data_IF_043523522391
#
_entry.id   IF_043523522391
#
_cell.length_a   1.000
_cell.length_b   1.000
_cell.length_c   1.000
_cell.angle_alpha   90.00
_cell.angle_beta   90.00
_cell.angle_gamma   90.00
#
_symmetry.space_group_name_H-M   'P 1'
#
loop_
_entity.id
_entity.type
_entity.pdbx_description
1 polymer ?
#
# COMPACT_ATOMS: atom_id res chain seq x y z
N UNK A 1 -2.32 31.03 -33.69
CA UNK A 1 -3.10 30.43 -32.13
C UNK A 1 -3.55 29.23 -31.76
N UNK A 2 -2.83 28.70 -30.88
CA UNK A 2 -4.00 27.06 -30.73
C UNK A 2 -4.59 26.85 -30.08
N UNK A 3 -5.31 25.73 -30.10
CA UNK A 3 -6.37 25.79 -29.45
C UNK A 3 -6.40 25.96 -27.74
N UNK A 4 -5.29 25.51 -27.20
CA UNK A 4 -5.04 25.36 -26.01
C UNK A 4 -4.60 27.18 -25.47
N UNK A 5 -4.17 27.82 -26.32
CA UNK A 5 -4.09 29.08 -25.88
C UNK A 5 -4.91 30.29 -25.85
N UNK A 6 -5.67 29.86 -26.83
CA UNK A 6 -7.68 30.47 -27.17
C UNK A 6 -7.98 30.15 -25.89
N UNK A 7 -8.36 28.47 -25.39
CA UNK A 7 -8.64 28.69 -24.36
C UNK A 7 -8.29 29.15 -22.81
N UNK A 8 -7.09 28.91 -22.97
CA UNK A 8 -6.72 29.55 -21.97
C UNK A 8 -6.91 31.26 -21.45
N UNK A 9 -6.61 32.01 -22.53
CA UNK A 9 -7.03 33.56 -22.73
C UNK A 9 -8.02 33.73 -22.27
N UNK A 10 -9.25 33.10 -22.74
CA UNK A 10 -10.88 33.06 -22.53
C UNK A 10 -10.96 32.88 -20.95
N UNK A 11 -10.28 31.96 -20.13
CA UNK A 11 -10.67 31.37 -19.02
C UNK A 11 -9.89 32.37 -18.14
N UNK A 12 -8.44 32.90 -18.56
CA UNK A 12 -8.09 34.06 -17.56
C UNK A 12 -9.29 35.39 -17.43
N UNK A 13 -9.62 35.27 -18.50
CA UNK A 13 -11.00 36.53 -18.27
C UNK A 13 -11.89 36.27 -17.88
N UNK A 14 -12.06 35.06 -17.29
CA UNK A 14 -13.48 34.17 -16.81
C UNK A 14 -13.17 33.26 -15.62
N UNK A 15 -12.32 33.59 -14.55
CA UNK A 15 -11.56 32.35 -14.05
C UNK A 15 -12.45 31.57 -13.35
N UNK A 16 -13.96 32.25 -12.80
CA UNK A 16 -14.87 31.44 -12.08
C UNK A 16 -16.29 30.79 -12.27
N UNK A 17 -15.96 30.60 -13.94
CA UNK A 17 -17.02 29.68 -14.30
C UNK A 17 -16.70 28.51 -14.52
N UNK A 18 -17.72 27.54 -14.53
CA UNK A 18 -18.16 26.27 -14.67
C UNK A 18 -17.61 25.94 -15.86
N UNK A 19 -16.94 24.54 -15.91
CA UNK A 19 -16.48 23.65 -16.59
C UNK A 19 -17.22 23.77 -18.34
N UNK A 20 -18.27 23.69 -17.65
CA UNK A 20 -19.70 23.40 -18.93
C UNK A 20 -20.40 24.59 -19.50
N UNK A 21 -20.02 25.60 -19.00
CA UNK A 21 -20.76 27.49 -19.10
C UNK A 21 -19.61 27.93 -19.95
N UNK A 22 -18.12 27.23 -19.48
CA UNK A 22 -16.89 27.68 -20.23
C UNK A 22 -16.82 27.17 -21.77
N UNK A 23 -17.29 25.66 -21.71
CA UNK A 23 -17.07 24.93 -22.89
C UNK A 23 -17.97 25.43 -24.28
N UNK A 24 -19.60 26.01 -23.76
CA UNK A 24 -20.36 26.18 -24.33
C UNK A 24 -20.76 27.81 -25.07
N UNK A 25 -19.41 28.54 -24.24
CA UNK A 25 -19.01 29.54 -24.88
C UNK A 25 -18.12 29.94 -25.95
N UNK A 26 -16.86 28.61 -25.50
CA UNK A 26 -16.37 28.34 -26.50
C UNK A 26 -16.63 27.85 -27.77
N UNK A 27 -17.54 26.53 -27.86
CA UNK A 27 -18.53 26.22 -28.93
C UNK A 27 -18.62 27.86 -30.04
N UNK A 28 -19.77 28.43 -29.15
CA UNK A 28 -20.47 29.91 -29.59
C UNK A 28 -19.54 30.76 -30.34
N UNK A 29 -18.28 31.13 -29.47
CA UNK A 29 -17.41 32.12 -30.01
C UNK A 29 -16.31 31.60 -31.31
N UNK A 30 -16.11 30.52 -31.43
CA UNK A 30 -15.20 30.06 -32.08
C UNK A 30 -15.74 28.38 -32.56
N UNK A 31 -16.95 27.95 -33.22
CA UNK A 31 -16.94 27.16 -33.99
C UNK A 31 -15.97 26.21 -34.63
N UNK A 32 -15.17 26.98 -35.76
CA UNK A 32 -14.19 26.22 -36.54
C UNK A 32 -13.51 25.60 -35.79
N UNK A 33 -12.60 26.06 -34.65
CA UNK A 33 -11.92 25.70 -33.38
C UNK A 33 -12.30 24.44 -32.73
N UNK A 34 -13.47 24.52 -31.77
CA UNK A 34 -14.22 24.04 -31.09
C UNK A 34 -15.35 23.71 -31.84
N UNK A 35 -15.32 22.55 -32.79
CA UNK A 35 -16.44 21.81 -33.20
C UNK A 35 -17.70 20.93 -32.98
N UNK A 36 -17.35 21.29 -31.10
CA UNK A 36 -18.46 20.45 -30.58
C UNK A 36 -18.46 20.79 -29.09
N UNK A 37 -19.08 20.82 -27.87
CA UNK A 37 -19.07 21.32 -26.68
C UNK A 37 -18.60 20.72 -26.43
N UNK A 38 -18.25 19.29 -26.66
CA UNK A 38 -17.60 18.39 -25.50
C UNK A 38 -15.86 18.39 -25.82
N UNK A 39 -15.37 18.55 -27.32
CA UNK A 39 -14.72 18.73 -27.66
C UNK A 39 -13.67 20.51 -26.87
N UNK A 40 -14.53 21.48 -26.68
CA UNK A 40 -14.28 22.30 -25.65
C UNK A 40 -13.97 22.01 -24.47
N UNK A 41 -14.96 20.93 -23.98
CA UNK A 41 -14.58 20.49 -22.07
C UNK A 41 -14.07 19.82 -22.16
N UNK A 42 -13.35 18.96 -23.02
CA UNK A 42 -12.71 17.73 -22.40
C UNK A 42 -11.02 19.08 -22.28
N UNK A 43 -10.74 19.66 -23.64
CA UNK A 43 -9.90 20.87 -23.40
C UNK A 43 -10.15 21.90 -21.69
N UNK A 44 -10.81 22.14 -21.98
CA UNK A 44 -10.95 22.98 -20.51
C UNK A 44 -10.70 21.87 -19.62
N UNK A 45 -11.38 20.79 -19.44
CA UNK A 45 -11.10 19.99 -17.89
C UNK A 45 -9.19 19.05 -18.36
N UNK A 46 -8.78 19.13 -19.10
CA UNK A 46 -7.07 19.22 -19.44
C UNK A 46 -6.57 20.03 -18.53
N UNK A 47 -6.73 21.21 -19.04
CA UNK A 47 -6.43 23.06 -18.75
C UNK A 47 -6.53 22.61 -17.06
N UNK A 48 -7.72 22.36 -16.48
CA UNK A 48 -7.96 22.55 -15.19
C UNK A 48 -7.58 21.45 -14.12
N UNK A 49 -6.82 20.17 -15.37
CA UNK A 49 -6.66 19.22 -14.27
C UNK A 49 -7.62 18.28 -14.07
N UNK A 50 -8.93 18.12 -14.47
CA UNK A 50 -10.48 17.89 -13.90
C UNK A 50 -10.46 16.46 -15.11
N UNK A 51 -9.68 16.36 -15.82
CA UNK A 51 -9.72 15.09 -16.33
C UNK A 51 -9.35 13.66 -15.86
N UNK A 52 -10.52 12.92 -16.21
CA UNK A 52 -10.47 11.38 -15.56
C UNK A 52 -9.48 10.28 -15.67
N UNK A 53 -8.84 9.86 -14.91
CA UNK A 53 -7.59 8.83 -15.88
C UNK A 53 -8.21 7.72 -16.38
N UNK A 54 -8.63 8.19 -17.22
CA UNK A 54 -8.93 7.05 -18.42
C UNK A 54 -7.74 6.22 -19.20
N UNK A 55 -6.99 6.35 -18.96
CA UNK A 55 -5.39 6.01 -19.54
C UNK A 55 -4.37 5.20 -18.50
N UNK A 56 -5.22 4.62 -17.57
CA UNK A 56 -4.15 3.93 -16.83
C UNK A 56 -4.40 2.34 -17.28
N UNK A 57 -4.49 1.61 -18.25
CA UNK A 57 -4.82 -0.04 -18.38
C UNK A 57 -3.86 -0.36 -19.38
N UNK A 58 -2.38 -0.05 -19.06
CA UNK A 58 -1.09 -0.74 -19.42
C UNK A 58 0.08 -0.41 -17.96
N UNK A 59 -0.37 -1.47 -16.92
CA UNK A 59 0.80 -1.95 -15.88
C UNK A 59 1.52 -2.57 -16.85
N UNK A 60 2.37 -2.18 -17.28
CA UNK A 60 3.39 -3.55 -17.35
C UNK A 60 4.86 -2.66 -17.37
N UNK A 61 5.48 -2.64 -15.93
CA UNK A 61 6.99 -2.32 -15.70
C UNK A 61 6.95 -0.96 -15.49
N UNK A 62 6.26 0.02 -14.55
CA UNK A 62 6.94 0.82 -14.18
C UNK A 62 7.38 0.85 -12.65
N UNK A 63 8.78 0.69 -12.83
CA UNK A 63 9.58 1.08 -11.47
C UNK A 63 8.66 1.65 -10.86
N UNK A 64 8.37 1.39 -9.51
CA UNK A 64 8.11 2.36 -8.56
C UNK A 64 9.52 3.75 -8.44
N UNK A 65 9.18 4.56 -9.82
CA UNK A 65 9.65 6.05 -8.87
C UNK A 65 9.08 6.47 -7.79
N UNK A 66 9.32 6.68 -6.73
CA UNK A 66 8.44 7.19 -5.59
C UNK A 66 8.04 8.84 -6.37
N UNK A 67 6.65 8.24 -6.62
CA UNK A 67 5.98 9.63 -6.95
C UNK A 67 6.31 10.63 -6.49
N UNK A 68 6.79 12.15 -7.11
CA UNK A 68 7.03 12.96 -6.53
C UNK A 68 5.75 13.85 -5.73
N UNK A 69 5.88 13.60 -4.49
CA UNK A 69 4.40 14.33 -3.62
C UNK A 69 4.51 15.40 -3.72
N UNK A 70 3.61 15.94 -5.12
CA UNK A 70 3.15 17.41 -5.34
C UNK A 70 2.30 17.99 -3.86
N UNK A 71 3.35 18.09 -3.20
CA UNK A 71 3.24 19.11 -2.23
C UNK A 71 3.13 20.53 -2.59
N UNK A 72 2.06 20.96 -2.75
CA UNK A 72 1.70 21.99 -3.47
C UNK A 72 2.81 22.86 -2.30
N UNK A 73 3.39 24.15 -2.75
CA UNK A 73 4.26 25.39 -1.65
C UNK A 73 3.19 25.23 -0.63
N UNK A 74 2.94 25.51 0.10
CA UNK A 74 2.39 26.06 1.52
C UNK A 74 3.01 26.87 2.47
N UNK A 75 2.69 27.62 2.87
CA UNK A 75 3.33 28.75 3.58
C UNK A 75 3.76 28.25 5.41
N UNK A 76 3.19 27.33 5.47
CA UNK A 76 3.44 26.85 6.60
C UNK A 76 4.88 25.43 6.60
N UNK A 77 5.31 25.12 5.41
CA UNK A 77 6.27 23.90 5.12
C UNK A 77 7.00 24.43 5.44
N UNK A 78 7.74 26.01 5.81
CA UNK A 78 8.69 26.60 6.23
C UNK A 78 8.66 26.68 7.48
N UNK A 79 7.96 26.53 8.14
CA UNK A 79 7.53 26.18 9.89
C UNK A 79 7.17 25.01 10.33
N UNK A 80 7.91 23.72 9.45
CA UNK A 80 7.21 22.35 9.80
C UNK A 80 8.82 22.43 10.93
N UNK A 81 8.49 21.44 11.84
CA UNK A 81 9.65 20.91 12.63
C UNK A 81 10.21 20.11 11.95
N UNK A 82 11.61 19.97 12.30
CA UNK A 82 12.23 18.93 11.34
C UNK A 82 12.24 17.77 12.56
N UNK A 83 11.56 16.97 11.90
CA UNK A 83 11.45 15.35 12.11
C UNK A 83 12.11 14.38 13.02
N UNK A 84 12.32 14.19 14.36
CA UNK A 84 13.57 13.18 14.74
C UNK A 84 13.07 11.71 14.63
N UNK A 85 12.24 11.49 13.59
CA UNK A 85 11.74 9.95 13.17
C UNK A 85 12.65 9.30 12.89
N UNK A 86 13.06 7.94 13.11
CA UNK A 86 13.89 7.05 12.65
C UNK A 86 13.65 6.69 11.45
N UNK A 87 14.42 6.74 10.35
CA UNK A 87 14.28 6.39 9.05
C UNK A 87 15.05 4.71 9.01
N UNK A 88 13.07 3.87 8.51
CA UNK A 88 13.79 2.31 8.76
C UNK A 88 14.54 2.38 7.38
N UNK A 89 15.42 1.98 6.94
CA UNK A 89 15.74 1.54 5.49
C UNK A 89 15.37 0.70 4.95
N UNK A 90 14.82 0.43 3.79
CA UNK A 90 13.79 -0.48 3.03
C UNK A 90 14.97 -1.74 2.86
N UNK A 91 14.95 -3.13 2.86
CA UNK A 91 15.09 -4.14 2.95
C UNK A 91 14.86 -4.49 1.18
N UNK A 92 15.89 -4.25 0.31
CA UNK A 92 15.76 -4.57 -1.16
C UNK A 92 16.31 -5.92 -1.67
N UNK A 93 15.11 -6.12 -2.18
CA UNK A 93 14.81 -7.54 -2.66
C UNK A 93 15.74 -7.20 -4.69
N UNK A 94 16.76 -7.98 -4.69
CA UNK A 94 17.01 -7.50 -6.00
C UNK A 94 16.90 -8.78 -7.07
N UNK A 95 17.27 -8.48 -8.40
CA UNK A 95 17.34 -8.89 -9.46
C UNK A 95 16.14 -9.71 -10.10
N UNK A 96 15.67 -10.98 -11.11
CA UNK A 96 14.76 -11.37 -11.56
C UNK A 96 14.15 -12.32 -10.67
N UNK A 97 13.29 -12.28 -9.62
CA UNK A 97 12.48 -13.22 -9.12
C UNK A 97 11.05 -13.36 -9.14
N UNK A 98 10.65 -14.49 -8.67
CA UNK A 98 9.19 -15.05 -8.56
C UNK A 98 9.01 -14.90 -7.16
N UNK A 99 8.13 -13.73 -7.08
CA UNK A 99 7.81 -13.70 -4.89
C UNK A 99 6.28 -13.78 -5.37
N UNK A 100 6.08 -15.00 -4.24
CA UNK A 100 4.73 -15.26 -3.46
C UNK A 100 4.63 -13.86 -2.48
N UNK A 101 3.72 -13.22 -1.98
CA UNK A 101 3.67 -12.38 -1.20
C UNK A 101 2.16 -12.64 -0.04
N UNK A 102 2.16 -13.28 1.14
CA UNK A 102 1.31 -13.70 1.75
C UNK A 102 1.04 -12.59 2.96
N UNK A 103 0.02 -11.80 3.07
CA UNK A 103 -0.36 -10.65 3.92
C UNK A 103 -1.78 -11.27 4.93
N UNK A 104 -1.62 -10.96 6.48
CA UNK A 104 -2.89 -10.67 6.99
C UNK A 104 -3.67 -12.72 7.26
N UNK A 105 -2.45 -13.39 7.82
CA UNK A 105 -2.78 -14.43 7.32
C UNK A 105 -3.10 -14.90 9.07
N UNK A 106 -2.81 -14.20 10.34
CA UNK A 106 -3.51 -14.50 11.47
C UNK A 106 -3.31 -15.89 11.99
N UNK A 107 -2.11 -16.62 11.72
CA UNK A 107 -2.63 -18.03 12.99
C UNK A 107 -2.92 -17.53 14.46
N UNK A 108 -3.65 -18.28 15.20
CA UNK A 108 -4.49 -20.09 14.64
C UNK A 108 -6.13 -19.66 13.26
N UNK A 109 -6.46 -18.13 13.17
CA UNK A 109 -7.46 -17.97 12.65
C UNK A 109 -7.66 -17.75 11.28
N UNK A 110 -6.79 -18.22 10.66
CA UNK A 110 -6.40 -18.01 8.96
C UNK A 110 -7.15 -18.71 8.47
N UNK A 111 -7.93 -18.81 6.98
CA UNK A 111 -8.41 -19.66 6.23
C UNK A 111 -7.66 -20.55 5.71
N UNK A 112 -7.94 -22.18 6.13
CA UNK A 112 -7.34 -23.26 5.77
C UNK A 112 -7.42 -23.28 3.52
N UNK A 113 -8.53 -22.72 3.25
CA UNK A 113 -8.13 -23.32 1.85
C UNK A 113 -7.69 -21.97 1.09
N UNK A 114 -8.04 -20.99 1.82
CA UNK A 114 -7.39 -19.70 0.88
C UNK A 114 -6.01 -19.85 0.90
N UNK A 115 -4.78 -20.20 2.44
CA UNK A 115 -3.78 -20.25 2.06
C UNK A 115 -3.29 -21.10 1.36
N UNK A 116 -4.09 -22.85 1.57
CA UNK A 116 -3.42 -23.64 0.64
C UNK A 116 -3.81 -23.13 -0.87
N UNK A 117 -4.58 -22.91 -1.16
CA UNK A 117 -4.79 -22.09 -2.83
C UNK A 117 -3.56 -20.86 -3.11
N UNK A 118 -3.37 -20.50 -2.31
CA UNK A 118 -2.08 -18.82 -2.39
C UNK A 118 -0.40 -20.29 -2.58
N UNK A 119 -0.61 -21.13 -1.58
CA UNK A 119 1.10 -21.97 -1.34
C UNK A 119 0.70 -22.33 -2.74
N UNK A 120 -0.20 -23.43 -3.27
CA UNK A 120 0.28 -24.33 -4.20
C UNK A 120 0.11 -23.70 -5.28
N UNK A 121 -0.34 -22.31 -5.78
CA UNK A 121 0.06 -21.38 -6.67
C UNK A 121 1.47 -20.95 -6.61
N UNK A 122 2.11 -20.23 -5.70
CA UNK A 122 3.65 -19.94 -5.89
C UNK A 122 4.16 -21.21 -6.05
N UNK A 123 3.89 -22.35 -5.43
CA UNK A 123 4.61 -23.42 -6.11
C UNK A 123 4.59 -23.76 -7.19
N UNK A 124 3.20 -23.75 -8.13
CA UNK A 124 3.19 -24.31 -9.43
C UNK A 124 3.88 -23.22 -10.27
N UNK A 125 4.24 -21.74 -10.05
CA UNK A 125 4.79 -20.69 -10.62
C UNK A 125 6.21 -20.67 -10.26
N UNK A 126 6.64 -21.56 -9.24
CA UNK A 126 7.90 -21.63 -9.22
C UNK A 126 8.56 -20.24 -8.71
N UNK A 127 8.04 -19.96 -7.57
CA UNK A 127 8.47 -18.48 -7.02
C UNK A 127 9.59 -19.33 -5.43
N UNK A 128 10.58 -18.25 -5.64
CA UNK A 128 12.08 -18.43 -5.18
C UNK A 128 12.07 -17.20 -4.30
N UNK A 129 10.80 -16.55 -3.99
CA UNK A 129 11.15 -15.71 -2.37
C UNK A 129 9.61 -15.31 -2.35
N UNK A 130 9.66 -16.14 -1.27
CA UNK A 130 8.38 -15.61 -0.16
C UNK A 130 8.34 -14.30 0.82
N UNK A 131 7.24 -13.27 1.02
CA UNK A 131 7.26 -12.75 1.82
C UNK A 131 5.97 -12.43 2.72
N UNK A 132 5.99 -12.35 3.96
CA UNK A 132 5.12 -12.14 5.28
C UNK A 132 5.11 -11.48 5.47
N UNK A 133 3.76 -10.43 4.84
CA UNK A 133 4.22 -9.10 4.76
C UNK A 133 2.97 -8.27 5.87
N UNK A 134 3.54 -9.12 7.09
CA UNK A 134 2.46 -8.48 8.31
C UNK A 134 1.08 -9.13 8.57
N UNK A 135 1.25 -9.29 10.33
CA UNK A 135 0.02 -9.99 10.31
C UNK A 135 -0.45 -11.78 10.13
N UNK A 136 0.83 -11.99 10.46
CA UNK A 136 0.76 -13.31 10.41
C UNK A 136 0.36 -14.09 11.49
N UNK A 137 0.65 -13.79 12.99
CA UNK A 137 0.68 -14.16 14.02
C UNK A 137 -0.71 -13.16 14.48
N UNK A 138 -1.69 -13.72 15.13
CA UNK A 138 -2.70 -13.27 15.82
C UNK A 138 -2.17 -12.45 16.90
N UNK A 139 -1.78 -13.36 17.65
CA UNK A 139 -1.15 -12.84 19.39
C UNK A 139 -2.25 -12.03 20.11
N UNK A 140 -4.04 -13.04 19.74
CA UNK A 140 -4.83 -12.57 20.33
C UNK A 140 -4.82 -12.61 22.36
N UNK A 141 -4.25 -13.19 22.74
CA UNK A 141 -4.29 -13.86 24.25
C UNK A 141 -3.55 -12.21 25.17
N UNK A 142 -2.28 -11.64 24.07
CA UNK A 142 -1.66 -10.83 24.52
C UNK A 142 -1.82 -9.43 24.05
N UNK A 143 -3.00 -9.80 23.56
CA UNK A 143 -3.48 -7.92 22.93
C UNK A 143 -3.93 -6.88 23.92
N UNK A 144 -3.49 -5.90 23.56
CA UNK A 144 -3.83 -4.78 24.43
C UNK A 144 -5.46 -4.18 24.63
N UNK A 145 -5.96 -4.87 23.88
CA UNK A 145 -7.72 -4.71 23.28
C UNK A 145 -8.42 -6.15 23.90
N UNK A 146 -8.59 -5.82 25.34
CA UNK A 146 -9.32 -6.39 26.42
C UNK A 146 -10.00 -7.94 25.44
N UNK A 147 -8.87 -9.13 25.73
CA UNK A 147 -9.35 -10.52 25.16
C UNK A 147 -9.78 -11.05 26.02
N UNK A 148 -11.02 -11.84 25.39
CA UNK A 148 -11.85 -12.25 26.24
C UNK A 148 -10.69 -13.77 27.22
N UNK A 149 -10.55 -13.76 28.67
CA UNK A 149 -10.03 -14.35 29.40
C UNK A 149 -10.08 -15.85 28.69
N UNK A 150 -11.16 -16.45 28.63
CA UNK A 150 -11.41 -17.89 28.03
C UNK A 150 -10.72 -18.41 26.60
N UNK A 151 -10.93 -17.26 25.91
CA UNK A 151 -9.84 -17.45 24.42
C UNK A 151 -8.50 -17.37 24.46
N UNK A 152 -8.07 -17.17 25.69
CA UNK A 152 -6.06 -17.23 25.27
C UNK A 152 -5.70 -18.31 25.82
N UNK A 153 -5.03 -18.65 24.33
CA UNK A 153 -4.16 -19.70 24.26
C UNK A 153 -2.48 -19.40 23.66
N UNK A 154 -1.94 -18.89 24.21
CA UNK A 154 -0.75 -17.78 23.74
C UNK A 154 -0.51 -19.60 23.27
N UNK A 155 0.04 -19.97 24.10
CA UNK A 155 0.72 -21.55 23.33
C UNK A 155 0.32 -22.17 22.82
N UNK A 156 -1.16 -22.21 22.62
CA UNK A 156 -1.67 -22.98 21.14
C UNK A 156 -1.55 -22.12 19.65
N UNK A 157 -1.61 -20.80 20.03
CA UNK A 157 -1.69 -19.38 19.12
C UNK A 157 0.00 -19.49 18.14
N UNK A 158 0.72 -20.05 19.69
CA UNK A 158 2.83 -19.72 19.01
C UNK A 158 3.17 -21.23 18.58
N UNK A 159 2.15 -22.22 18.76
CA UNK A 159 2.54 -23.58 18.25
C UNK A 159 1.89 -23.86 16.93
N UNK A 160 0.56 -23.34 16.90
CA UNK A 160 -0.44 -23.18 15.46
C UNK A 160 0.68 -22.50 14.27
N UNK A 161 1.38 -21.37 15.00
CA UNK A 161 2.18 -20.09 13.86
C UNK A 161 3.45 -21.09 13.47
N UNK A 162 4.34 -21.87 14.94
CA UNK A 162 5.15 -22.23 14.45
C UNK A 162 5.10 -23.61 13.26
N UNK A 163 4.19 -24.43 13.34
CA UNK A 163 3.35 -25.56 12.52
C UNK A 163 3.08 -24.58 11.20
N UNK A 164 2.32 -23.48 10.82
CA UNK A 164 2.19 -22.91 9.71
C UNK A 164 3.31 -22.43 9.15
N UNK A 165 4.47 -21.56 9.85
CA UNK A 165 5.71 -21.37 9.21
C UNK A 165 6.77 -22.75 8.81
N UNK A 166 6.76 -23.54 9.71
CA UNK A 166 7.36 -24.89 8.95
C UNK A 166 6.67 -25.85 7.94
N UNK A 167 5.03 -25.26 8.09
CA UNK A 167 4.97 -25.56 6.74
C UNK A 167 5.34 -24.76 5.27
N UNK A 168 5.08 -23.84 5.41
CA UNK A 168 5.50 -22.65 4.27
C UNK A 168 6.76 -22.77 3.79
N UNK A 169 8.08 -22.76 5.31
CA UNK A 169 9.11 -23.28 4.67
C UNK A 169 9.28 -25.03 4.13
N UNK A 170 8.53 -25.40 4.21
CA UNK A 170 8.52 -27.06 3.47
C UNK A 170 7.89 -27.28 2.39
N UNK A 171 7.49 -25.96 2.02
CA UNK A 171 6.91 -26.07 1.07
C UNK A 171 7.79 -25.28 -0.14
N UNK A 172 8.42 -23.99 0.33
CA UNK A 172 9.91 -23.32 -0.44
C UNK A 172 11.21 -23.65 0.17
N UNK A 173 11.48 -24.93 0.22
CA UNK A 173 12.67 -24.70 0.65
C UNK A 173 14.19 -23.99 0.29
N UNK A 174 14.01 -23.99 -0.74
CA UNK A 174 15.24 -22.86 -1.42
C UNK A 174 14.81 -21.58 -1.32
N UNK A 175 13.42 -21.48 -1.47
CA UNK A 175 13.13 -19.88 -1.36
C UNK A 175 13.45 -18.87 -0.50
N UNK A 176 14.22 -17.61 -0.49
CA UNK A 176 14.40 -16.72 0.70
C UNK A 176 13.16 -16.60 1.38
N UNK A 177 12.87 -16.33 2.68
CA UNK A 177 11.60 -15.76 3.40
C UNK A 177 11.80 -14.78 4.09
N UNK A 178 10.89 -13.06 3.93
CA UNK A 178 11.06 -12.53 4.39
C UNK A 178 10.29 -11.76 5.37
N UNK A 179 10.50 -12.04 6.65
CA UNK A 179 8.82 -11.36 7.67
C UNK A 179 9.49 -10.41 7.67
N UNK A 180 8.35 -9.66 7.76
CA UNK A 180 7.78 -8.23 7.84
C UNK A 180 6.70 -7.91 8.66
N UNK A 181 6.85 -7.73 10.11
CA UNK A 181 6.24 -7.38 11.07
C UNK A 181 5.11 -6.33 10.95
N UNK A 182 3.50 -6.98 10.76
CA UNK A 182 2.81 -5.85 11.29
C UNK A 182 2.01 -5.79 12.67
N UNK A 183 1.23 -5.27 12.57
CA UNK A 183 0.69 -4.57 14.31
C UNK A 183 0.61 -5.58 14.93
N UNK A 184 -0.41 -7.03 14.61
CA UNK A 184 -0.65 -8.02 15.30
C UNK A 184 0.95 -8.73 15.68
N UNK A 185 1.97 -8.88 14.53
CA UNK A 185 3.04 -9.53 15.09
C UNK A 185 4.02 -9.12 16.61
N UNK A 186 3.87 -7.46 16.49
CA UNK A 186 4.42 -6.35 17.54
C UNK A 186 3.71 -6.89 19.16
N UNK A 187 2.62 -7.28 19.07
CA UNK A 187 1.83 -7.40 20.41
C UNK A 187 2.31 -8.27 21.62
N UNK A 188 3.33 -9.56 20.93
CA UNK A 188 3.44 -10.01 22.11
C UNK A 188 5.24 -9.00 22.46
N UNK A 189 5.98 -8.49 21.54
CA UNK A 189 6.89 -7.85 21.94
C UNK A 189 6.21 -6.59 23.19
N UNK A 190 5.43 -5.74 22.71
CA UNK A 190 4.53 -5.00 23.81
C UNK A 190 4.18 -5.55 25.12
N UNK A 191 3.55 -6.85 24.77
CA UNK A 191 3.28 -7.20 26.11
C UNK A 191 4.36 -7.36 27.09
N UNK A 192 5.46 -8.15 26.30
CA UNK A 192 7.03 -8.54 27.08
C UNK A 192 7.73 -7.18 27.56
N UNK A 193 7.52 -6.41 26.84
CA UNK A 193 8.31 -4.66 27.58
C UNK A 193 7.06 -4.38 28.31
N UNK A 194 5.91 -4.43 28.72
CA UNK A 194 4.56 -4.35 29.66
C UNK A 194 5.34 -5.01 31.01
N UNK A 195 5.00 -6.42 30.57
CA UNK A 195 4.44 -7.15 31.75
C UNK A 195 5.68 -7.98 32.54
N UNK A 196 7.11 -8.12 31.69
CA UNK A 196 7.90 -9.15 31.84
C UNK A 196 9.39 -8.64 31.11
N UNK A 197 9.46 -7.26 30.97
CA UNK A 197 10.83 -6.55 30.77
C UNK A 197 12.47 -7.32 30.94
N UNK A 198 12.66 -7.94 31.89
CA UNK A 198 13.62 -8.91 32.39
C UNK A 198 13.44 -9.97 30.87
N UNK A 199 12.87 -10.13 30.54
CA UNK A 199 12.46 -11.19 29.24
C UNK A 199 12.84 -10.67 27.55
N UNK A 200 12.90 -9.62 27.61
CA UNK A 200 13.62 -9.00 26.40
C UNK A 200 14.87 -9.57 26.12
N UNK A 201 15.72 -9.73 26.55
CA UNK A 201 17.23 -9.71 26.18
C UNK A 201 17.42 -11.44 26.27
N UNK A 202 16.37 -12.14 26.44
CA UNK A 202 16.28 -14.00 25.64
C UNK A 202 15.75 -14.16 24.76
N UNK A 203 16.34 -14.92 24.21
CA UNK A 203 16.30 -14.97 22.66
C UNK A 203 15.53 -16.08 22.47
N UNK A 204 14.69 -16.76 23.13
CA UNK A 204 13.70 -17.67 22.79
C UNK A 204 12.28 -16.96 22.99
N UNK A 205 12.16 -15.70 23.70
CA UNK A 205 11.33 -14.30 24.33
C UNK A 205 11.27 -13.17 22.66
N UNK A 206 12.26 -13.59 21.73
CA UNK A 206 12.71 -12.57 20.50
C UNK A 206 11.96 -13.25 19.66
N UNK A 207 11.45 -12.04 18.71
CA UNK A 207 11.16 -12.42 17.29
C UNK A 207 11.79 -12.20 16.18
N UNK A 208 13.03 -11.10 16.57
CA UNK A 208 13.67 -11.03 15.83
C UNK A 208 15.01 -12.00 15.95
#
# INVERSE_FOLDING_TARGET
MTKKEIAMEEMDRMPNVSNHMMAKKLHKSYPGIFPSMENARTMIRAIRGAQGNVGTKSGVGKSVTPVPRFIRETPWRSLMPKSTAEITEPVVISGKRKVLILSDIHFPFHDEAALMVALEHGFKQGCDTVILNGDTIENYGVSRWEPDPRRRNLQHELQTCREGLTMIRSAFPKADIYFKFGNHDDRLEQYLKKNAPLLLDVPECSLE
#
